data_IF_135492870667
#
_entry.id   IF_135492870667
#
_cell.length_a   1.000
_cell.length_b   1.000
_cell.length_c   1.000
_cell.angle_alpha   90.00
_cell.angle_beta   90.00
_cell.angle_gamma   90.00
#
_symmetry.space_group_name_H-M   'P 1'
#
loop_
_entity.id
_entity.type
_entity.pdbx_description
1 polymer ?
#
# COMPACT_ATOMS: atom_id res chain seq x y z
N UNK A 1 -8.81 -26.45 6.19
CA UNK A 1 -8.72 -24.65 5.26
C UNK A 1 -7.86 -24.13 5.35
N UNK A 2 -6.56 -23.66 6.51
CA UNK A 2 -5.33 -22.82 6.46
C UNK A 2 -4.47 -23.27 5.12
N UNK A 3 -4.00 -25.19 5.31
CA UNK A 3 -3.07 -25.47 4.47
C UNK A 3 -3.86 -25.03 2.92
N UNK A 4 -4.33 -24.69 2.33
CA UNK A 4 -4.67 -25.24 1.24
C UNK A 4 -4.68 -23.40 0.92
N UNK A 5 -4.71 -22.68 1.73
CA UNK A 5 -4.60 -20.94 0.84
C UNK A 5 -2.91 -20.67 0.36
N UNK A 6 -2.12 -21.97 1.40
CA UNK A 6 -0.64 -21.70 1.23
C UNK A 6 0.29 -22.14 -0.09
N UNK A 7 -0.61 -22.90 -1.07
CA UNK A 7 -0.39 -23.11 -2.35
C UNK A 7 -0.39 -22.12 -3.03
N UNK A 8 -1.13 -21.44 -3.25
CA UNK A 8 -1.39 -20.71 -4.87
C UNK A 8 -1.59 -19.08 -4.29
N UNK A 9 -0.93 -18.48 -3.85
CA UNK A 9 -1.20 -17.08 -3.13
C UNK A 9 -0.04 -16.56 -4.41
N UNK A 10 -0.36 -15.96 -5.45
CA UNK A 10 0.08 -15.29 -6.20
C UNK A 10 0.48 -13.29 -6.20
N UNK A 11 1.86 -13.32 -5.96
CA UNK A 11 2.21 -11.92 -5.44
C UNK A 11 1.48 -10.71 -6.74
N UNK A 12 0.60 -9.98 -6.89
CA UNK A 12 0.13 -8.92 -7.87
C UNK A 12 1.40 -7.76 -8.17
N UNK A 13 1.28 -8.01 -9.23
CA UNK A 13 2.35 -7.30 -10.40
C UNK A 13 2.12 -6.13 -10.23
N UNK A 14 3.57 -5.39 -10.01
CA UNK A 14 3.68 -3.87 -9.87
C UNK A 14 2.65 -3.04 -11.37
N UNK A 15 1.90 -3.28 -11.92
CA UNK A 15 1.25 -3.13 -12.95
C UNK A 15 -0.04 -2.83 -12.60
N UNK A 16 -0.39 -3.73 -11.57
CA UNK A 16 -1.71 -3.36 -10.74
C UNK A 16 -2.07 -2.48 -9.85
N UNK A 17 -0.71 -1.85 -9.61
CA UNK A 17 -0.57 -0.65 -9.05
C UNK A 17 -0.30 1.04 -9.55
N UNK A 18 0.44 0.15 -10.57
CA UNK A 18 0.35 1.40 -12.17
C UNK A 18 -0.77 1.92 -12.45
N UNK A 19 -1.81 2.40 -11.70
CA UNK A 19 -3.68 2.65 -12.11
C UNK A 19 -4.07 3.74 -10.95
N UNK A 20 -4.86 4.20 -11.58
CA UNK A 20 -5.78 5.60 -10.76
C UNK A 20 -5.69 5.13 -9.23
N UNK A 21 -5.82 5.95 -8.34
CA UNK A 21 -5.22 5.78 -7.04
C UNK A 21 -6.76 5.25 -6.73
N UNK A 22 -7.90 5.58 -6.72
CA UNK A 22 -9.11 5.43 -6.26
C UNK A 22 -9.54 4.19 -6.67
N UNK A 23 -9.48 3.38 -7.79
CA UNK A 23 -9.03 2.09 -8.66
C UNK A 23 -8.47 1.22 -7.60
N UNK A 24 -7.56 1.40 -7.43
CA UNK A 24 -6.67 0.62 -6.60
C UNK A 24 -6.48 0.02 -5.39
N UNK A 25 -7.37 1.07 -4.64
CA UNK A 25 -7.88 1.21 -3.22
C UNK A 25 -9.22 -0.10 -3.52
N UNK A 26 -10.42 0.62 -3.99
CA UNK A 26 -11.39 -0.24 -4.03
C UNK A 26 -11.43 -1.67 -4.74
N UNK A 27 -10.11 -1.86 -5.52
CA UNK A 27 -9.70 -3.40 -6.41
C UNK A 27 -8.61 -3.77 -4.98
N UNK A 28 -8.53 -3.39 -4.18
CA UNK A 28 -7.64 -4.11 -2.84
C UNK A 28 -8.36 -4.81 -1.94
N UNK A 29 -9.57 -4.48 -1.61
CA UNK A 29 -10.47 -5.19 -1.01
C UNK A 29 -10.86 -6.68 -1.29
N UNK A 30 -10.70 -7.41 -0.84
CA UNK A 30 -11.02 -8.89 -0.79
C UNK A 30 -9.57 -9.25 -0.89
N UNK A 31 -8.83 -8.89 -1.81
CA UNK A 31 -7.24 -9.40 -1.71
C UNK A 31 -6.62 -9.75 -0.73
N UNK A 32 -5.25 -10.29 -0.46
CA UNK A 32 -4.57 -10.81 0.92
C UNK A 32 -3.67 -10.23 1.22
N UNK A 33 -3.43 -9.55 2.38
CA UNK A 33 -1.61 -9.12 2.41
C UNK A 33 -1.01 -10.80 2.85
N UNK A 34 -0.02 -11.06 2.43
CA UNK A 34 0.34 -11.78 3.08
C UNK A 34 2.45 -11.19 3.45
N UNK A 35 2.01 -11.94 4.96
CA UNK A 35 3.61 -11.86 5.58
C UNK A 35 4.38 -13.01 5.82
N UNK A 36 5.50 -13.18 5.03
CA UNK A 36 6.29 -14.30 5.60
C UNK A 36 7.68 -13.81 6.32
N UNK A 37 7.43 -14.85 7.61
CA UNK A 37 8.59 -14.44 8.34
C UNK A 37 9.65 -15.84 8.88
N UNK A 38 10.53 -16.12 8.26
CA UNK A 38 11.35 -17.42 8.26
C UNK A 38 10.21 -18.44 7.66
N UNK A 39 9.69 -19.28 8.76
CA UNK A 39 8.47 -20.48 7.74
C UNK A 39 7.55 -20.36 8.18
N UNK A 40 7.36 -19.06 8.90
CA UNK A 40 5.70 -18.92 9.71
C UNK A 40 5.23 -17.68 8.42
N UNK A 41 4.18 -18.04 7.76
CA UNK A 41 3.45 -17.47 6.84
C UNK A 41 2.07 -16.69 7.63
N UNK A 42 2.00 -15.29 7.65
CA UNK A 42 0.96 -14.72 8.09
C UNK A 42 -0.04 -13.98 6.73
N UNK A 43 -1.23 -14.08 7.26
CA UNK A 43 -2.09 -14.03 6.22
C UNK A 43 -3.49 -13.12 6.48
N UNK A 44 -3.75 -12.15 6.17
CA UNK A 44 -5.17 -11.03 6.64
C UNK A 44 -5.78 -10.80 4.89
N UNK A 45 -6.83 -11.00 5.36
CA UNK A 45 -7.91 -10.17 4.01
C UNK A 45 -7.78 -8.35 4.06
N UNK A 46 -7.76 -7.81 3.00
CA UNK A 46 -7.71 -6.79 3.08
C UNK A 46 -9.53 -6.60 3.18
N UNK A 47 -10.04 -5.79 4.12
CA UNK A 47 -11.81 -5.70 4.30
C UNK A 47 -11.81 -4.29 4.19
N UNK A 48 -10.42 -2.91 4.45
CA UNK A 48 -10.81 -1.73 4.49
C UNK A 48 -9.57 -0.98 3.99
N UNK A 49 -9.88 0.07 3.15
CA UNK A 49 -8.67 0.84 2.43
C UNK A 49 -9.57 1.86 2.03
N UNK A 50 -8.39 3.14 2.49
CA UNK A 50 -8.51 5.12 2.74
C UNK A 50 -7.55 5.14 1.33
N UNK A 51 -8.03 6.03 0.42
CA UNK A 51 -7.12 6.90 -0.62
C UNK A 51 -6.73 7.85 -0.45
N UNK A 52 -5.49 8.76 -0.95
CA UNK A 52 -5.03 9.88 -0.59
C UNK A 52 -4.59 9.97 -2.22
N UNK A 53 -4.47 11.40 -2.15
CA UNK A 53 -4.23 11.74 -3.90
C UNK A 53 -3.92 13.42 -3.86
N UNK A 54 -2.31 13.34 -4.19
CA UNK A 54 -1.38 14.10 -4.42
C UNK A 54 -1.35 15.32 -3.73
N UNK A 55 -1.32 16.53 -4.05
CA UNK A 55 -0.53 17.51 -3.13
C UNK A 55 -1.60 18.69 -2.82
N UNK A 56 -3.05 18.31 -3.82
CA UNK A 56 -3.80 19.23 -3.38
C UNK A 56 -5.11 17.90 -2.17
N UNK A 57 -4.86 16.86 -1.79
CA UNK A 57 -5.89 16.34 -0.61
C UNK A 57 -5.22 16.86 0.62
N UNK A 58 -5.74 17.39 1.36
CA UNK A 58 -5.18 18.16 2.60
C UNK A 58 -5.13 16.94 3.74
N UNK A 59 -5.94 16.24 3.67
CA UNK A 59 -5.46 14.60 4.27
C UNK A 59 -4.22 13.68 4.22
N UNK A 60 -3.87 13.87 2.64
CA UNK A 60 -2.59 13.33 2.17
C UNK A 60 -1.20 13.90 2.87
N UNK A 61 -0.15 13.29 3.34
CA UNK A 61 1.18 13.95 3.68
C UNK A 61 1.68 14.48 2.26
N UNK A 62 1.38 14.15 1.10
CA UNK A 62 2.17 14.87 0.23
C UNK A 62 1.54 16.38 -0.15
N UNK A 63 0.26 16.29 0.74
CA UNK A 63 0.04 17.95 0.65
C UNK A 63 1.23 18.61 1.15
N UNK A 64 2.09 18.59 1.86
CA UNK A 64 3.56 18.87 2.42
C UNK A 64 4.38 19.17 1.43
N UNK A 65 4.20 18.24 0.01
CA UNK A 65 5.19 18.43 -1.13
C UNK A 65 6.16 17.33 -0.64
N UNK A 66 7.23 17.38 -1.59
CA UNK A 66 8.33 16.76 -1.57
C UNK A 66 9.22 16.60 -0.33
N UNK A 67 9.16 15.67 0.72
CA UNK A 67 10.12 15.80 2.11
C UNK A 67 11.22 14.84 1.86
N UNK A 68 11.78 14.56 2.73
CA UNK A 68 12.56 13.06 3.11
C UNK A 68 11.92 11.94 3.58
N UNK A 69 10.48 12.36 4.02
CA UNK A 69 9.32 11.61 4.39
C UNK A 69 8.47 11.13 3.66
N UNK A 70 8.31 12.12 2.64
CA UNK A 70 7.32 11.73 1.69
C UNK A 70 7.71 11.11 0.45
N UNK A 71 9.55 11.52 0.02
CA UNK A 71 10.07 11.37 -1.08
C UNK A 71 9.94 9.42 -2.06
N UNK A 72 9.08 8.83 -0.90
CA UNK A 72 8.31 7.45 -1.44
C UNK A 72 7.07 7.45 -1.60
N UNK A 73 6.35 8.38 -1.92
CA UNK A 73 4.93 8.66 -2.32
C UNK A 73 5.02 9.06 -3.70
N UNK A 74 6.28 9.43 -4.15
CA UNK A 74 6.68 10.02 -5.25
C UNK A 74 7.16 8.99 -5.99
N UNK A 75 7.65 8.18 -5.50
CA UNK A 75 8.36 7.21 -6.40
C UNK A 75 7.64 6.02 -6.84
N UNK A 76 8.18 4.99 -7.69
CA UNK A 76 7.46 3.89 -8.27
C UNK A 76 6.07 3.34 -7.80
N UNK A 77 5.53 3.19 -8.39
CA UNK A 77 4.20 2.35 -7.92
C UNK A 77 3.95 1.11 -7.49
N UNK A 78 3.31 0.33 -6.43
CA UNK A 78 3.98 -0.98 -5.50
C UNK A 78 4.78 -0.69 -4.48
N UNK A 79 5.49 0.69 -4.17
CA UNK A 79 5.99 0.55 -3.27
C UNK A 79 5.45 0.78 -1.69
N UNK A 80 5.93 0.06 -0.96
CA UNK A 80 5.36 0.25 0.36
C UNK A 80 6.16 1.64 1.02
N UNK A 81 4.62 2.51 1.23
CA UNK A 81 5.11 3.61 2.43
C UNK A 81 4.69 3.30 4.04
N UNK A 82 5.68 3.21 5.37
CA UNK A 82 5.41 2.99 6.29
C UNK A 82 5.78 3.80 7.39
N UNK A 83 5.13 4.79 7.58
CA UNK A 83 5.15 5.64 8.83
C UNK A 83 5.31 5.47 10.39
N UNK A 84 5.98 5.83 10.93
CA UNK A 84 5.51 5.98 12.69
C UNK A 84 4.35 6.95 13.20
N UNK A 85 3.54 6.58 13.88
CA UNK A 85 2.71 7.64 14.16
C UNK A 85 2.14 7.63 15.88
N UNK A 86 1.93 8.64 16.51
CA UNK A 86 1.45 8.83 17.49
C UNK A 86 3.06 8.64 18.53
N UNK A 87 3.78 8.29 17.89
CA UNK A 87 5.21 7.94 18.73
C UNK A 87 4.93 6.35 19.14
N UNK A 88 4.07 5.35 18.90
CA UNK A 88 4.01 3.81 19.05
C UNK A 88 3.92 3.43 18.22
N UNK A 89 2.67 3.33 16.85
CA UNK A 89 1.77 2.72 16.27
C UNK A 89 2.50 3.06 14.60
N UNK A 90 2.30 2.13 13.64
CA UNK A 90 2.91 2.14 12.30
C UNK A 90 1.29 2.13 11.20
N UNK A 91 1.61 2.82 9.99
CA UNK A 91 0.71 2.48 9.72
C UNK A 91 0.98 1.91 7.77
N UNK A 92 0.81 1.21 7.51
CA UNK A 92 1.34 0.76 5.87
C UNK A 92 0.17 1.23 4.63
N UNK A 93 0.77 2.03 4.03
CA UNK A 93 0.04 2.28 2.84
C UNK A 93 1.16 1.54 1.50
N UNK A 94 0.15 1.71 0.25
CA UNK A 94 0.83 1.24 -0.85
C UNK A 94 1.22 2.47 -2.08
N UNK A 95 2.20 2.95 -2.75
CA UNK A 95 2.16 3.75 -3.80
C UNK A 95 1.44 3.22 -4.99
N UNK A 96 0.98 4.29 -5.50
CA UNK A 96 0.29 3.95 -6.77
C UNK A 96 0.23 4.84 -7.64
N UNK A 97 -0.17 4.90 -8.97
CA UNK A 97 0.11 5.75 -10.29
C UNK A 97 1.63 5.87 -10.33
N UNK A 98 1.73 6.42 -11.03
CA UNK A 98 2.82 6.81 -12.05
C UNK A 98 4.21 7.48 -11.31
N UNK A 99 5.56 7.26 -11.16
CA UNK A 99 6.40 7.85 -10.29
C UNK A 99 6.66 9.27 -10.80
N UNK A 100 6.82 10.07 -9.55
CA UNK A 100 6.50 11.59 -9.44
C UNK A 100 5.34 12.01 -8.94
N UNK A 101 3.97 11.55 -9.28
CA UNK A 101 2.14 11.50 -8.91
C UNK A 101 2.30 10.96 -7.69
N UNK A 102 2.46 11.82 -6.22
CA UNK A 102 2.13 11.27 -4.96
C UNK A 102 0.39 11.01 -4.74
#
# INVERSE_FOLDING_TARGET
MEFALKKNLVPISRDFFNRPTLKVARELLGMYLVRQIDDTVMVGKIVETEAYIGEDDPACHAARGYTNRTSIMYGPPGYAYIYFIYGMYHCLNVVTEKEGFP
#
